data_IF_341335518688
#
_entry.id   IF_341335518688
#
_cell.length_a   1.000
_cell.length_b   1.000
_cell.length_c   1.000
_cell.angle_alpha   90.00
_cell.angle_beta   90.00
_cell.angle_gamma   90.00
#
_symmetry.space_group_name_H-M   'P 1'
#
loop_
_entity.id
_entity.type
_entity.pdbx_description
1 polymer ?
#
# COMPACT_ATOMS: atom_id res chain seq x y z
N UNK A 1 -24.18 3.64 -24.55
CA UNK A 1 -23.61 3.02 -23.34
C UNK A 1 -22.61 2.22 -23.62
N UNK A 2 -23.19 0.55 -24.17
CA UNK A 2 -21.99 -0.59 -23.97
C UNK A 2 -21.46 0.16 -25.31
N UNK A 3 -22.24 0.65 -26.55
CA UNK A 3 -20.71 1.22 -27.48
C UNK A 3 -19.97 2.04 -27.20
N UNK A 4 -20.32 3.12 -26.53
CA UNK A 4 -19.42 3.69 -25.31
C UNK A 4 -18.54 3.28 -24.86
N UNK A 5 -18.53 1.95 -23.99
CA UNK A 5 -17.98 1.04 -23.03
C UNK A 5 -17.13 0.47 -24.06
N UNK A 6 -17.59 0.14 -25.16
CA UNK A 6 -16.48 -0.92 -26.08
C UNK A 6 -15.45 -0.19 -27.16
N UNK A 7 -15.81 1.11 -27.51
CA UNK A 7 -14.70 2.14 -28.04
C UNK A 7 -13.92 2.52 -26.82
N UNK A 8 -14.33 2.73 -25.64
CA UNK A 8 -12.88 3.42 -24.63
C UNK A 8 -12.24 2.16 -24.00
N UNK A 9 -12.53 0.97 -24.14
CA UNK A 9 -11.94 -0.33 -24.08
C UNK A 9 -10.77 -0.31 -25.35
N UNK A 10 -11.19 -0.15 -26.21
CA UNK A 10 -10.40 -0.74 -27.75
C UNK A 10 -9.27 0.42 -27.61
N UNK A 11 -9.81 1.79 -27.19
CA UNK A 11 -8.62 2.63 -27.12
C UNK A 11 -7.96 2.90 -26.37
N UNK A 12 -8.03 2.11 -24.82
CA UNK A 12 -6.92 1.60 -24.25
C UNK A 12 -6.06 0.49 -24.05
N UNK A 13 -6.73 -0.02 -25.11
CA UNK A 13 -6.26 -1.35 -25.21
C UNK A 13 -4.43 -0.88 -26.37
N UNK A 14 -5.45 0.13 -27.24
CA UNK A 14 -4.28 0.32 -28.63
C UNK A 14 -3.53 1.46 -27.68
N UNK A 15 -3.46 1.87 -26.62
CA UNK A 15 -2.75 2.64 -25.74
C UNK A 15 -1.59 1.99 -24.97
N UNK A 16 -2.57 1.03 -24.71
CA UNK A 16 -1.47 0.58 -23.83
C UNK A 16 -0.15 -0.31 -24.90
N UNK A 17 -0.67 -0.95 -25.82
CA UNK A 17 0.64 -1.42 -26.84
C UNK A 17 1.15 -0.36 -27.23
N UNK A 18 0.69 0.94 -27.63
CA UNK A 18 1.23 1.69 -28.01
C UNK A 18 2.84 1.87 -26.66
N UNK A 19 2.34 2.21 -25.37
CA UNK A 19 3.21 2.41 -24.46
C UNK A 19 3.92 1.14 -24.13
N UNK A 20 3.76 0.14 -24.99
CA UNK A 20 4.80 -1.14 -24.80
C UNK A 20 5.74 -0.89 -25.61
N UNK A 21 5.49 -0.32 -27.00
CA UNK A 21 6.13 0.14 -28.08
C UNK A 21 7.00 1.23 -27.89
N UNK A 22 6.46 1.91 -27.18
CA UNK A 22 7.15 3.27 -26.85
C UNK A 22 8.35 3.09 -25.36
N UNK A 23 8.96 2.13 -24.93
CA UNK A 23 9.46 1.26 -24.56
C UNK A 23 9.21 1.86 -22.42
N UNK A 24 10.17 1.64 -21.96
CA UNK A 24 10.12 1.21 -20.25
C UNK A 24 9.68 2.51 -19.56
N UNK A 25 9.61 4.16 -19.81
CA UNK A 25 9.06 5.29 -19.26
C UNK A 25 7.73 5.01 -19.56
N UNK A 26 7.07 5.22 -20.91
CA UNK A 26 5.54 4.99 -20.70
C UNK A 26 4.57 3.68 -20.97
N UNK A 27 5.54 2.20 -20.54
CA UNK A 27 4.83 1.19 -19.15
C UNK A 27 4.60 2.02 -17.92
N UNK A 28 5.57 2.60 -17.63
CA UNK A 28 5.58 3.09 -15.86
C UNK A 28 4.29 3.86 -15.97
N UNK A 29 4.27 5.21 -16.33
CA UNK A 29 3.85 6.28 -16.80
C UNK A 29 1.98 5.53 -17.15
N UNK A 30 1.87 4.41 -18.22
CA UNK A 30 0.68 3.81 -17.81
C UNK A 30 0.37 2.62 -16.57
N UNK A 31 1.21 2.39 -15.80
CA UNK A 31 1.02 1.34 -14.68
C UNK A 31 0.60 3.01 -13.89
N UNK A 32 1.17 4.06 -13.73
CA UNK A 32 0.87 4.93 -12.95
C UNK A 32 -0.73 5.27 -13.05
N UNK A 33 -0.79 5.86 -14.28
CA UNK A 33 -2.26 6.41 -14.84
C UNK A 33 -3.17 4.90 -14.38
N UNK A 34 -3.20 3.71 -14.43
CA UNK A 34 -4.03 2.74 -14.40
C UNK A 34 -3.90 2.23 -12.85
N UNK A 35 -3.52 3.09 -11.90
CA UNK A 35 -3.89 3.20 -10.86
C UNK A 35 -5.07 4.34 -10.28
N UNK A 36 -5.36 5.37 -11.25
CA UNK A 36 -5.71 6.52 -11.10
C UNK A 36 -6.89 6.33 -10.58
N UNK A 37 -7.55 6.85 -9.33
CA UNK A 37 -9.12 7.19 -9.26
C UNK A 37 -9.25 9.03 -9.07
N UNK A 38 -8.82 9.82 -9.49
CA UNK A 38 -9.52 10.90 -9.58
C UNK A 38 -10.08 11.01 -10.99
N UNK A 39 -10.52 10.07 -11.64
CA UNK A 39 -11.17 10.64 -12.74
C UNK A 39 -10.37 10.82 -14.10
N UNK A 40 -8.80 11.05 -13.90
CA UNK A 40 -8.18 11.73 -14.94
C UNK A 40 -8.27 11.03 -16.51
N UNK A 41 -8.46 9.35 -16.18
CA UNK A 41 -8.43 8.42 -17.11
C UNK A 41 -10.46 7.68 -17.15
N UNK A 42 -10.92 7.61 -17.94
CA UNK A 42 -12.11 6.66 -17.98
C UNK A 42 -11.73 5.65 -17.40
N UNK A 43 -12.75 4.97 -16.69
CA UNK A 43 -12.15 3.28 -15.97
C UNK A 43 -11.59 2.50 -17.13
N UNK A 44 -12.44 2.33 -17.71
CA UNK A 44 -12.20 1.28 -19.07
C UNK A 44 -10.65 1.45 -19.72
N UNK A 45 -10.16 2.96 -19.84
CA UNK A 45 -8.44 2.74 -20.41
C UNK A 45 -7.66 2.41 -18.86
N UNK A 46 -8.18 2.57 -17.70
CA UNK A 46 -7.19 2.57 -16.84
C UNK A 46 -7.48 0.83 -16.65
N UNK A 47 -8.88 0.46 -16.65
CA UNK A 47 -8.75 -0.93 -16.83
C UNK A 47 -7.82 -1.88 -17.76
N UNK A 48 -7.94 -1.68 -19.36
CA UNK A 48 -6.83 -2.09 -20.48
C UNK A 48 -5.46 -1.52 -20.14
N UNK A 49 -5.16 -0.38 -19.12
CA UNK A 49 -3.41 -0.44 -18.85
C UNK A 49 -2.80 -0.92 -17.57
N UNK A 50 -3.74 -1.88 -17.00
CA UNK A 50 -3.73 -2.75 -15.90
C UNK A 50 -2.74 -3.88 -16.35
N UNK A 51 -2.90 -4.32 -18.23
CA UNK A 51 -1.87 -5.23 -18.93
C UNK A 51 -0.21 -5.11 -18.82
N UNK A 52 -0.14 -3.52 -18.58
CA UNK A 52 1.15 -3.01 -18.41
C UNK A 52 2.27 -3.65 -17.40
N UNK A 53 1.36 -4.37 -15.77
CA UNK A 53 1.92 -4.95 -14.87
C UNK A 53 2.28 -6.44 -15.69
N UNK A 54 2.06 -6.65 -16.79
CA UNK A 54 2.81 -7.91 -17.25
C UNK A 54 3.86 -8.18 -17.33
N UNK A 55 4.95 -9.43 -17.06
CA UNK A 55 5.92 -9.66 -17.19
C UNK A 55 6.77 -9.22 -18.46
N UNK A 56 7.88 -8.34 -18.52
CA UNK A 56 8.07 -8.16 -19.68
C UNK A 56 9.80 -9.50 -19.71
N UNK A 57 9.79 -9.69 -20.87
CA UNK A 57 10.87 -10.78 -21.43
C UNK A 57 12.26 -10.19 -20.81
N UNK A 58 12.79 -11.39 -20.03
CA UNK A 58 14.29 -11.05 -19.78
C UNK A 58 15.25 -10.86 -20.88
N UNK A 59 15.76 -9.89 -20.82
CA UNK A 59 17.00 -9.82 -21.66
C UNK A 59 18.15 -10.61 -21.71
N UNK A 60 19.59 -10.88 -22.13
CA UNK A 60 19.98 -11.95 -21.91
C UNK A 60 21.13 -11.79 -20.93
N UNK A 61 21.49 -12.82 -20.29
CA UNK A 61 21.79 -13.48 -19.04
C UNK A 61 23.34 -12.96 -18.97
N UNK A 62 23.86 -13.57 -19.70
CA UNK A 62 25.34 -12.96 -19.71
C UNK A 62 25.83 -11.57 -19.84
N UNK A 63 24.86 -10.79 -20.47
CA UNK A 63 24.75 -9.24 -20.22
C UNK A 63 24.34 -8.40 -19.62
N UNK A 64 23.43 -9.64 -18.11
CA UNK A 64 22.88 -9.36 -17.15
C UNK A 64 24.24 -9.43 -16.01
N UNK A 65 25.12 -10.60 -16.23
CA UNK A 65 26.82 -10.84 -15.43
C UNK A 65 27.63 -9.32 -16.04
N UNK A 66 27.97 -8.91 -17.28
CA UNK A 66 28.55 -7.59 -17.61
C UNK A 66 27.97 -6.52 -17.03
N UNK A 67 26.44 -6.69 -17.20
CA UNK A 67 25.80 -4.82 -16.04
C UNK A 67 26.57 -5.40 -14.28
N UNK A 68 26.88 -6.25 -14.17
CA UNK A 68 26.60 -6.51 -12.55
C UNK A 68 27.93 -5.80 -12.61
N UNK A 69 29.14 -6.33 -13.08
CA UNK A 69 30.46 -6.31 -13.47
C UNK A 69 30.94 -4.54 -13.60
N UNK A 70 30.37 -3.63 -14.72
CA UNK A 70 30.29 -2.69 -14.90
C UNK A 70 29.50 -1.61 -13.60
N UNK A 71 28.77 -2.05 -12.69
CA UNK A 71 28.38 -1.69 -11.81
C UNK A 71 28.99 -1.54 -10.53
N UNK A 72 30.05 -2.84 -9.97
CA UNK A 72 30.81 -2.97 -9.05
C UNK A 72 31.97 -2.75 -9.13
N UNK A 73 32.22 -1.91 -10.32
CA UNK A 73 34.03 -1.69 -10.62
C UNK A 73 34.61 -2.88 -10.63
N UNK A 74 34.10 -4.31 -10.17
CA UNK A 74 34.97 -5.03 -10.14
C UNK A 74 35.12 -6.58 -10.79
N UNK A 75 35.40 -7.09 -10.96
CA UNK A 75 35.81 -8.83 -12.08
C UNK A 75 34.64 -9.60 -11.14
N UNK A 76 33.57 -10.68 -11.58
CA UNK A 76 33.13 -11.16 -11.24
C UNK A 76 33.11 -11.93 -10.12
N UNK A 77 34.19 -12.48 -10.37
CA UNK A 77 34.84 -13.36 -9.77
C UNK A 77 35.30 -13.65 -8.68
N UNK A 78 35.91 -11.99 -8.08
CA UNK A 78 36.16 -11.27 -7.11
C UNK A 78 35.06 -11.31 -6.20
N UNK A 79 33.84 -11.07 -6.77
CA UNK A 79 32.86 -10.84 -5.54
C UNK A 79 31.90 -12.67 -5.48
N UNK A 80 31.64 -12.83 -6.58
CA UNK A 80 30.71 -14.16 -6.89
C UNK A 80 31.60 -15.31 -6.70
N UNK A 81 31.66 -16.15 -6.28
CA UNK A 81 31.90 -17.81 -6.70
C UNK A 81 31.03 -18.39 -7.32
N UNK A 82 29.64 -17.76 -7.63
CA UNK A 82 28.98 -18.54 -9.12
C UNK A 82 27.65 -17.22 -8.95
N UNK A 83 27.52 -17.00 -10.66
CA UNK A 83 26.35 -16.12 -10.81
C UNK A 83 25.05 -17.19 -12.04
N UNK A 84 24.24 -17.09 -12.08
CA UNK A 84 23.26 -17.87 -12.49
C UNK A 84 22.79 -17.05 -13.52
N UNK A 85 23.18 -16.90 -14.55
CA UNK A 85 23.12 -16.53 -15.81
C UNK A 85 21.19 -16.48 -16.65
N UNK A 86 20.79 -17.87 -16.10
CA UNK A 86 19.02 -17.53 -15.63
C UNK A 86 18.38 -16.65 -14.99
N UNK A 87 17.52 -16.09 -14.86
CA UNK A 87 17.05 -15.20 -14.43
C UNK A 87 16.39 -15.68 -13.48
N UNK A 88 16.00 -15.41 -12.18
CA UNK A 88 14.62 -15.98 -11.35
C UNK A 88 13.68 -14.83 -11.72
N UNK A 89 13.73 -13.73 -11.82
CA UNK A 89 12.22 -13.12 -12.18
C UNK A 89 12.96 -11.43 -13.31
N UNK A 90 11.96 -11.21 -13.95
CA UNK A 90 12.37 -10.49 -14.68
C UNK A 90 11.14 -9.44 -14.57
N UNK A 91 11.48 -8.14 -14.57
CA UNK A 91 10.75 -6.84 -14.96
C UNK A 91 10.96 -5.65 -15.52
N UNK A 92 10.02 -5.07 -15.65
CA UNK A 92 10.26 -3.76 -16.71
C UNK A 92 11.76 -2.98 -16.56
N UNK A 93 12.35 -2.82 -15.17
CA UNK A 93 13.22 -2.18 -15.25
C UNK A 93 14.85 -2.80 -15.03
N UNK A 94 14.34 -4.45 -15.13
CA UNK A 94 15.79 -5.15 -14.53
C UNK A 94 15.55 -6.36 -14.54
N UNK A 95 16.59 -7.07 -14.11
CA UNK A 95 16.33 -8.71 -13.72
C UNK A 95 16.85 -9.13 -12.83
N UNK A 96 16.75 -10.26 -11.79
CA UNK A 96 16.67 -10.97 -10.86
C UNK A 96 17.54 -12.16 -11.25
N UNK A 97 19.13 -12.43 -10.29
CA UNK A 97 19.40 -13.53 -11.13
C UNK A 97 20.09 -13.77 -9.43
N UNK A 98 20.15 -15.70 -9.23
CA UNK A 98 20.64 -15.86 -8.41
C UNK A 98 22.00 -16.04 -7.76
N UNK A 99 22.68 -16.19 -7.15
CA UNK A 99 24.44 -16.01 -7.06
C UNK A 99 24.66 -16.37 -5.55
N UNK A 100 25.92 -16.46 -5.61
CA UNK A 100 26.80 -17.07 -4.28
C UNK A 100 27.88 -16.10 -4.14
N UNK A 101 27.96 -15.03 -3.42
CA UNK A 101 29.17 -14.64 -2.92
C UNK A 101 29.80 -15.14 -2.20
N UNK A 102 31.37 -15.19 -2.57
CA UNK A 102 32.61 -15.41 -2.39
C UNK A 102 32.65 -15.53 -0.58
N UNK A 103 32.51 -16.88 -0.07
CA UNK A 103 32.47 -17.32 1.03
C UNK A 103 30.90 -18.19 1.40
N UNK A 104 30.37 -18.43 0.84
CA UNK A 104 28.98 -19.26 0.52
C UNK A 104 27.38 -18.33 0.83
N UNK A 105 27.42 -17.40 1.13
CA UNK A 105 26.30 -16.53 1.54
C UNK A 105 25.27 -16.67 -0.33
N UNK A 106 24.26 -16.92 -0.09
CA UNK A 106 23.56 -17.05 -1.57
C UNK A 106 23.06 -15.56 -1.19
N UNK A 107 22.65 -14.95 -2.63
CA UNK A 107 22.21 -13.90 -2.72
C UNK A 107 20.84 -13.67 -4.01
N UNK A 108 20.51 -12.67 -4.05
CA UNK A 108 19.52 -12.65 -5.19
C UNK A 108 19.56 -10.90 -5.61
N UNK A 109 20.57 -10.93 -7.05
CA UNK A 109 21.34 -9.74 -7.48
C UNK A 109 20.24 -9.45 -8.31
N UNK A 110 19.87 -8.12 -8.10
CA UNK A 110 18.68 -7.43 -9.47
C UNK A 110 19.61 -6.08 -9.91
N UNK A 111 19.75 -6.82 -11.25
CA UNK A 111 20.55 -6.14 -11.60
C UNK A 111 19.73 -4.92 -13.01
N UNK A 112 19.76 -3.78 -13.09
CA UNK A 112 19.36 -2.87 -14.33
C UNK A 112 19.30 -2.92 -15.41
N UNK A 113 18.25 -2.67 -16.56
CA UNK A 113 18.36 -2.80 -17.86
C UNK A 113 19.26 -1.69 -18.28
N UNK A 114 20.24 -2.02 -19.52
CA UNK A 114 21.39 -0.58 -19.66
C UNK A 114 20.61 0.69 -20.37
N UNK A 115 20.60 1.79 -20.15
CA UNK A 115 19.99 2.85 -20.91
C UNK A 115 19.27 3.97 -20.04
N UNK A 116 18.66 2.96 -18.68
CA UNK A 116 16.99 2.86 -18.77
C UNK A 116 17.63 4.60 -18.19
N UNK A 117 18.45 5.38 -17.35
CA UNK A 117 18.35 6.64 -16.75
C UNK A 117 17.91 7.79 -18.11
N UNK A 118 19.38 7.32 -19.37
CA UNK A 118 19.60 8.11 -20.57
C UNK A 118 17.97 8.22 -21.64
N UNK A 119 17.38 6.92 -21.25
CA UNK A 119 16.06 7.15 -22.03
C UNK A 119 14.66 7.78 -21.44
N UNK A 120 14.79 8.02 -19.73
CA UNK A 120 14.36 8.47 -18.61
C UNK A 120 14.69 10.11 -19.29
N UNK A 121 15.64 10.43 -19.45
CA UNK A 121 16.20 11.71 -19.13
C UNK A 121 15.72 12.47 -20.82
N UNK A 122 15.32 11.46 -21.78
CA UNK A 122 15.08 11.92 -23.03
C UNK A 122 13.67 12.22 -23.15
N UNK A 123 12.52 10.97 -22.88
CA UNK A 123 11.16 10.85 -22.78
C UNK A 123 10.58 11.71 -22.36
N UNK A 124 11.15 12.01 -20.76
CA UNK A 124 10.29 13.34 -19.71
C UNK A 124 10.97 14.31 -19.95
N UNK A 125 12.35 14.56 -20.59
CA UNK A 125 12.52 16.22 -21.26
C UNK A 125 11.47 16.54 -22.39
N UNK A 126 10.88 15.28 -23.35
CA UNK A 126 10.20 15.62 -24.13
C UNK A 126 8.58 15.71 -23.51
N UNK A 127 8.39 14.60 -23.07
CA UNK A 127 6.89 15.08 -22.29
C UNK A 127 6.88 16.00 -21.55
N UNK A 128 7.57 16.65 -21.02
CA UNK A 128 7.85 18.13 -19.81
C UNK A 128 7.77 19.05 -20.79
N UNK A 129 8.17 18.95 -21.90
CA UNK A 129 7.89 20.27 -23.38
C UNK A 129 6.14 20.16 -23.63
N UNK A 130 5.90 18.87 -23.58
CA UNK A 130 4.63 18.27 -23.87
C UNK A 130 3.03 19.50 -23.11
N UNK A 131 3.64 18.79 -21.75
CA UNK A 131 2.74 19.21 -20.63
C UNK A 131 2.40 20.87 -20.93
N UNK A 132 4.32 21.31 -20.51
CA UNK A 132 4.07 22.80 -20.71
C UNK A 132 3.22 23.50 -21.81
N UNK A 133 3.49 22.87 -23.07
CA UNK A 133 2.89 23.38 -24.37
C UNK A 133 1.05 22.81 -24.02
N UNK A 134 0.50 21.95 -23.43
CA UNK A 134 -1.23 21.49 -22.80
C UNK A 134 -1.34 22.49 -21.98
N UNK A 135 -0.78 23.18 -20.89
CA UNK A 135 -1.21 23.90 -20.01
C UNK A 135 -0.99 25.19 -20.16
N UNK A 136 -0.25 25.82 -21.11
CA UNK A 136 -0.41 26.96 -21.89
C UNK A 136 -1.96 27.44 -22.60
N UNK A 137 -2.31 25.61 -23.33
CA UNK A 137 -3.56 26.37 -24.00
C UNK A 137 -4.88 25.96 -23.09
N UNK A 138 -4.55 25.37 -21.86
CA UNK A 138 -5.61 25.13 -20.91
C UNK A 138 -6.72 24.18 -21.49
N UNK A 139 -5.88 23.52 -22.00
CA UNK A 139 -6.68 22.47 -22.48
C UNK A 139 -7.23 21.46 -21.87
N UNK A 140 -8.62 21.47 -20.72
CA UNK A 140 -9.26 21.01 -20.49
C UNK A 140 -10.03 19.17 -20.77
N UNK A 141 -9.05 18.29 -20.40
CA UNK A 141 -9.60 17.07 -20.79
C UNK A 141 -10.35 17.10 -19.25
N UNK A 142 -11.80 16.70 -19.69
CA UNK A 142 -12.59 16.19 -18.48
C UNK A 142 -13.31 17.07 -17.50
N UNK A 143 -12.92 18.62 -17.79
CA UNK A 143 -14.01 19.33 -16.49
C UNK A 143 -13.42 19.90 -15.19
N UNK A 144 -12.06 19.41 -15.12
CA UNK A 144 -11.43 19.76 -14.16
C UNK A 144 -10.48 20.56 -14.36
N UNK A 145 -9.62 21.97 -13.57
CA UNK A 145 -8.79 22.97 -13.99
C UNK A 145 -7.52 21.88 -13.43
N UNK A 146 -6.81 20.86 -14.44
CA UNK A 146 -5.53 20.45 -14.13
C UNK A 146 -4.30 20.96 -14.47
N UNK A 147 -3.96 20.59 -13.38
CA UNK A 147 -2.20 21.05 -13.27
C UNK A 147 -1.75 19.83 -13.29
N UNK A 148 -1.48 19.47 -15.48
CA UNK A 148 -0.93 18.70 -15.75
C UNK A 148 0.58 18.96 -15.61
N UNK A 149 1.01 19.88 -14.93
CA UNK A 149 2.75 20.12 -14.84
C UNK A 149 2.57 19.41 -13.35
N UNK A 150 2.04 19.47 -12.45
CA UNK A 150 2.37 19.13 -10.75
C UNK A 150 2.25 17.73 -11.13
N UNK A 151 1.50 16.52 -11.66
CA UNK A 151 1.47 15.39 -11.89
C UNK A 151 2.39 14.68 -13.07
N UNK A 152 2.70 15.52 -13.64
CA UNK A 152 4.05 15.12 -14.38
C UNK A 152 5.19 14.85 -13.66
N UNK A 153 5.31 16.32 -13.17
CA UNK A 153 6.37 16.01 -11.60
C UNK A 153 6.60 15.27 -10.92
N UNK A 154 5.58 15.20 -10.07
CA UNK A 154 5.19 13.49 -8.81
C UNK A 154 5.49 12.57 -10.00
N UNK A 155 5.32 12.43 -11.05
CA UNK A 155 5.10 11.07 -11.93
C UNK A 155 6.88 10.89 -12.39
N UNK A 156 7.52 12.21 -12.76
CA UNK A 156 8.76 12.07 -13.30
C UNK A 156 9.83 11.77 -11.50
N UNK A 157 9.53 12.51 -10.53
CA UNK A 157 9.83 11.98 -9.71
C UNK A 157 10.08 10.76 -8.76
N UNK A 158 8.55 9.98 -9.22
CA UNK A 158 8.26 8.53 -8.67
C UNK A 158 9.54 7.33 -9.66
N UNK A 159 9.55 7.81 -11.33
CA UNK A 159 10.14 7.25 -12.02
C UNK A 159 11.90 7.54 -11.96
N UNK A 160 11.84 8.35 -10.90
CA UNK A 160 13.49 8.50 -11.11
C UNK A 160 13.93 8.04 -9.68
N UNK A 161 13.44 7.72 -9.48
CA UNK A 161 13.17 7.25 -7.57
C UNK A 161 13.20 5.24 -7.58
N UNK A 162 12.54 5.04 -9.13
CA UNK A 162 12.13 3.78 -9.14
C UNK A 162 13.56 3.00 -10.00
N UNK A 163 14.51 3.80 -10.60
CA UNK A 163 16.01 3.80 -11.31
C UNK A 163 17.21 3.81 -10.18
N UNK A 164 16.50 4.31 -8.90
CA UNK A 164 17.64 4.39 -7.79
C UNK A 164 17.76 3.19 -7.25
N UNK A 165 18.47 2.03 -7.21
CA UNK A 165 18.22 1.12 -6.28
C UNK A 165 18.88 1.08 -5.37
N UNK A 166 20.08 2.63 -4.85
CA UNK A 166 20.74 2.58 -3.59
C UNK A 166 19.39 3.29 -2.80
N UNK A 167 18.86 4.02 -2.94
CA UNK A 167 17.20 4.66 -2.32
C UNK A 167 17.01 3.13 -2.18
N UNK A 168 16.03 2.21 -2.97
CA UNK A 168 15.58 0.59 -2.53
C UNK A 168 16.23 -0.11 -1.27
N UNK A 169 17.83 -0.03 -1.38
CA UNK A 169 18.26 -1.10 -0.76
C UNK A 169 18.14 -0.26 0.84
N UNK A 170 18.50 1.17 1.05
CA UNK A 170 17.81 1.80 2.09
C UNK A 170 16.93 1.42 2.25
N UNK A 171 15.65 1.94 1.98
CA UNK A 171 14.06 1.29 2.10
C UNK A 171 14.04 0.19 2.68
N UNK A 172 14.59 -0.84 1.92
CA UNK A 172 14.07 -2.25 2.40
C UNK A 172 15.33 -2.62 3.84
N UNK A 173 16.34 -2.25 4.06
CA UNK A 173 17.25 -2.15 5.16
C UNK A 173 16.32 -1.45 6.42
N UNK A 174 15.57 -0.16 6.31
CA UNK A 174 15.19 0.31 6.90
C UNK A 174 13.94 -0.56 7.33
N UNK A 175 12.72 -1.11 6.33
CA UNK A 175 11.85 -1.97 6.82
C UNK A 175 12.03 -3.53 7.58
N UNK A 176 13.61 -4.05 7.36
CA UNK A 176 14.11 -4.96 7.95
C UNK A 176 14.27 -5.04 8.97
N UNK A 177 14.57 -3.32 9.82
CA UNK A 177 15.06 -3.00 10.85
C UNK A 177 13.36 -2.75 11.97
N UNK A 178 12.82 -2.42 11.11
CA UNK A 178 11.36 -2.27 11.40
C UNK A 178 10.45 -3.46 11.74
N UNK A 179 10.89 -4.12 11.26
CA UNK A 179 10.19 -5.49 11.37
C UNK A 179 11.44 -6.42 12.27
N UNK A 180 12.02 -6.39 12.53
CA UNK A 180 12.94 -7.03 13.30
C UNK A 180 12.34 -7.98 14.66
N UNK A 181 11.42 -6.99 15.43
CA UNK A 181 11.08 -7.74 16.11
C UNK A 181 9.14 -8.49 16.02
N UNK A 182 8.77 -8.73 14.63
CA UNK A 182 8.03 -9.44 14.24
C UNK A 182 8.54 -10.90 13.60
N UNK A 183 7.66 -12.10 14.35
CA UNK A 183 8.02 -13.05 14.07
C UNK A 183 7.12 -13.82 12.97
N UNK A 184 6.25 -12.88 11.96
CA UNK A 184 5.22 -13.11 11.05
C UNK A 184 5.38 -12.36 9.46
N UNK A 185 6.21 -11.35 10.06
CA UNK A 185 7.28 -10.41 8.72
C UNK A 185 8.48 -10.75 8.46
N UNK A 186 9.15 -10.75 7.05
CA UNK A 186 10.48 -10.31 6.65
C UNK A 186 10.83 -9.96 5.96
N UNK A 187 11.74 -9.42 5.07
CA UNK A 187 12.13 -8.89 4.12
C UNK A 187 13.83 -9.83 3.94
N UNK A 188 14.49 -10.25 2.64
CA UNK A 188 15.94 -10.37 2.26
C UNK A 188 16.56 -8.98 2.85
N UNK A 189 17.44 -9.71 3.80
CA UNK A 189 18.73 -8.50 4.19
C UNK A 189 19.76 -8.23 3.04
N UNK A 190 20.04 -6.73 3.30
CA UNK A 190 20.29 -6.18 2.29
C UNK A 190 22.45 -6.41 2.44
N UNK A 191 22.81 -6.55 1.17
CA UNK A 191 24.36 -6.34 1.06
C UNK A 191 24.33 -4.85 0.68
N UNK A 192 24.82 -4.23 1.82
CA UNK A 192 24.78 -2.64 1.20
C UNK A 192 25.60 -2.63 0.76
N UNK A 193 27.56 -3.04 1.14
CA UNK A 193 28.59 -3.05 0.59
C UNK A 193 28.59 -3.06 -1.02
N UNK A 194 27.68 -4.33 -1.40
CA UNK A 194 27.90 -4.59 -3.34
C UNK A 194 25.90 -3.31 -3.94
N UNK A 195 25.61 -2.96 -3.38
CA UNK A 195 24.91 -1.96 -3.81
C UNK A 195 25.34 -0.53 -3.97
N UNK A 196 24.35 -0.43 -5.63
CA UNK A 196 24.62 0.63 -6.07
C UNK A 196 23.43 1.29 -7.16
N UNK A 197 24.00 2.61 -7.63
CA UNK A 197 22.17 3.12 -8.36
C UNK A 197 21.70 1.83 -9.33
N UNK A 198 22.66 1.01 -9.66
CA UNK A 198 22.31 -0.06 -10.68
C UNK A 198 22.42 -1.73 -10.60
N UNK A 199 22.64 -1.95 -9.30
CA UNK A 199 22.75 -2.94 -8.77
C UNK A 199 22.19 -3.06 -7.25
N UNK A 200 21.33 -4.27 -6.98
CA UNK A 200 20.61 -4.37 -5.40
C UNK A 200 21.09 -5.69 -5.28
N UNK A 201 21.71 -5.72 -4.36
CA UNK A 201 22.42 -7.23 -3.96
C UNK A 201 21.38 -7.78 -2.55
N UNK A 202 20.79 -8.60 -2.43
CA UNK A 202 20.08 -9.14 -0.65
C UNK A 202 19.88 -10.37 -0.79
N UNK A 203 20.16 -10.51 0.39
CA UNK A 203 19.96 -12.60 0.75
C UNK A 203 18.93 -13.00 -0.19
N UNK A 204 19.05 -14.34 -0.54
CA UNK A 204 18.23 -15.21 -1.46
C UNK A 204 17.36 -15.80 -0.32
N UNK A 205 15.78 -15.11 -0.32
CA UNK A 205 15.38 -15.72 0.30
C UNK A 205 13.90 -16.38 -0.24
N UNK A 206 13.89 -18.08 -0.68
CA UNK A 206 12.87 -18.28 -1.20
C UNK A 206 11.66 -18.50 -0.45
N UNK A 207 10.50 -17.98 -1.46
CA UNK A 207 9.07 -18.37 -0.63
C UNK A 207 8.00 -18.78 -1.75
N UNK A 208 6.53 -19.35 -1.38
CA UNK A 208 5.59 -19.94 -2.15
C UNK A 208 5.09 -18.17 -2.09
N UNK A 209 4.72 -17.64 -3.55
CA UNK A 209 4.07 -16.53 -4.31
C UNK A 209 2.87 -16.23 -3.10
N UNK A 210 2.61 -15.12 -3.19
CA UNK A 210 1.15 -14.92 -2.43
C UNK A 210 -0.21 -15.12 -2.93
N UNK A 211 -0.32 -15.41 -4.09
CA UNK A 211 -1.03 -15.60 -4.94
C UNK A 211 -1.07 -17.17 -5.88
N UNK A 212 0.11 -17.92 -4.93
CA UNK A 212 -0.34 -19.15 -5.71
C UNK A 212 -1.05 -20.44 -4.41
N UNK A 213 -2.12 -19.97 -4.49
CA UNK A 213 -2.74 -20.88 -3.78
C UNK A 213 -2.91 -22.45 -4.04
N UNK A 214 -2.62 -22.63 -4.72
CA UNK A 214 -2.45 -24.29 -4.87
C UNK A 214 -1.34 -24.51 -3.95
N UNK A 215 -0.08 -23.94 -4.05
CA UNK A 215 1.01 -24.70 -2.66
C UNK A 215 0.51 -24.08 -1.67
N UNK A 216 0.34 -22.79 -1.67
CA UNK A 216 -0.07 -22.66 -0.14
C UNK A 216 -1.23 -23.35 0.61
N UNK A 217 -2.53 -23.57 -0.23
CA UNK A 217 -3.42 -24.65 0.58
C UNK A 217 -2.67 -26.39 0.45
N UNK A 218 -1.50 -26.61 -0.46
CA UNK A 218 -0.87 -27.45 -0.08
C UNK A 218 0.36 -27.43 1.29
N UNK A 219 0.15 -26.61 1.65
CA UNK A 219 1.55 -26.45 2.76
C UNK A 219 0.04 -26.41 4.46
N UNK A 220 0.49 -27.37 4.61
CA UNK A 220 -0.48 -27.80 6.14
C UNK A 220 -0.01 -26.55 7.04
N UNK A 221 0.94 -25.82 7.39
CA UNK A 221 1.18 -24.42 8.10
C UNK A 221 -0.01 -23.22 7.67
N UNK A 222 0.07 -23.34 6.57
CA UNK A 222 -0.24 -22.04 5.93
C UNK A 222 -2.18 -21.80 5.98
N UNK A 223 -2.53 -20.86 6.79
CA UNK A 223 -3.77 -20.39 6.40
C UNK A 223 -3.76 -19.06 5.39
N UNK A 224 -4.82 -19.17 4.61
CA UNK A 224 -5.14 -18.33 3.56
C UNK A 224 -5.69 -16.58 4.58
N UNK A 225 -6.55 -16.79 5.42
CA UNK A 225 -7.15 -15.68 6.25
C UNK A 225 -6.26 -15.27 7.23
N UNK A 226 -5.10 -16.47 8.17
CA UNK A 226 -4.54 -15.74 8.53
C UNK A 226 -3.10 -14.78 8.05
N UNK A 227 -3.02 -15.09 7.15
CA UNK A 227 -1.88 -14.68 5.75
C UNK A 227 -2.67 -12.84 5.34
N UNK A 228 -4.15 -13.30 5.72
CA UNK A 228 -4.86 -11.94 4.63
C UNK A 228 -5.08 -11.16 6.30
N UNK A 229 -4.76 -11.50 7.27
CA UNK A 229 -5.25 -10.52 8.61
C UNK A 229 -3.48 -10.35 9.04
N UNK A 230 -2.16 -10.82 8.83
CA UNK A 230 -1.05 -10.72 9.34
C UNK A 230 -0.58 -9.23 8.27
N UNK A 231 -0.82 -9.75 6.86
CA UNK A 231 -0.48 -8.53 5.69
C UNK A 231 -1.40 -6.85 6.12
N UNK A 232 -2.80 -6.80 6.54
CA UNK A 232 -3.28 -5.86 7.38
C UNK A 232 -2.67 -5.67 8.59
N UNK A 233 -2.30 -6.40 9.37
CA UNK A 233 -1.51 -5.92 10.62
C UNK A 233 -0.10 -5.06 10.42
N UNK A 234 0.25 -6.15 9.16
CA UNK A 234 1.68 -5.36 8.44
C UNK A 234 1.61 -3.85 8.22
N UNK A 235 0.31 -3.50 7.34
CA UNK A 235 0.02 -2.17 6.39
C UNK A 235 -0.26 -1.33 8.38
N UNK A 236 -1.32 -1.63 9.26
CA UNK A 236 -1.45 -1.43 10.17
C UNK A 236 -0.20 -0.64 11.42
N UNK A 237 0.52 -1.56 11.18
CA UNK A 237 2.21 -1.42 12.16
C UNK A 237 2.83 -0.24 10.83
N UNK A 238 2.76 -0.27 9.49
CA UNK A 238 3.74 0.88 8.57
C UNK A 238 3.05 2.41 8.47
N UNK A 239 2.01 2.00 8.70
CA UNK A 239 1.33 3.46 8.72
C UNK A 239 1.07 4.37 9.91
N UNK A 240 0.71 3.26 11.02
CA UNK A 240 0.85 4.09 12.35
C UNK A 240 2.02 4.29 13.24
N UNK A 241 2.79 3.16 13.23
CA UNK A 241 3.82 2.74 14.21
C UNK A 241 5.22 3.00 13.75
N UNK A 242 5.42 2.91 12.13
CA UNK A 242 6.91 2.74 11.28
C UNK A 242 7.10 4.21 10.87
N UNK A 243 5.51 4.94 10.26
CA UNK A 243 5.46 6.32 9.38
C UNK A 243 6.34 5.52 8.25
N UNK A 244 6.48 4.71 7.78
CA UNK A 244 6.94 4.33 6.71
C UNK A 244 6.14 2.71 6.40
N UNK A 245 6.23 3.20 4.73
CA UNK A 245 5.30 1.90 4.23
C UNK A 245 5.39 1.75 2.49
N UNK A 246 5.30 0.52 2.41
CA UNK A 246 5.55 -0.09 0.86
C UNK A 246 4.11 0.57 0.32
N UNK A 247 4.09 1.18 -0.98
CA UNK A 247 3.27 1.44 -2.01
C UNK A 247 2.43 0.57 -2.36
N UNK A 248 3.44 0.00 -2.87
CA UNK A 248 3.30 -1.44 -4.27
C UNK A 248 3.20 -2.79 -3.39
N UNK A 249 2.20 -3.49 -2.74
CA UNK A 249 2.21 -4.62 -2.07
C UNK A 249 1.29 -5.91 -3.64
N UNK A 250 1.74 -5.68 -4.66
CA UNK A 250 1.61 -6.26 -5.37
C UNK A 250 2.02 -7.87 -5.26
N UNK A 251 1.29 -8.32 -5.62
CA UNK A 251 1.25 -10.07 -5.49
C UNK A 251 2.60 -10.93 -6.30
N UNK A 252 3.35 -10.11 -7.36
CA UNK A 252 4.58 -10.18 -7.73
C UNK A 252 5.22 -10.01 -6.59
N UNK A 253 5.57 -9.40 -5.37
CA UNK A 253 6.23 -8.72 -4.74
C UNK A 253 5.91 -9.50 -3.25
N UNK A 254 5.61 -10.41 -3.22
CA UNK A 254 4.87 -10.85 -1.81
C UNK A 254 5.17 -12.36 -1.59
N UNK A 255 5.60 -12.56 -0.63
CA UNK A 255 6.07 -14.49 -0.90
C UNK A 255 5.47 -14.83 0.48
N UNK A 256 5.35 -16.06 0.97
CA UNK A 256 4.95 -16.68 2.20
C UNK A 256 5.93 -17.66 2.45
N UNK A 257 7.09 -17.92 3.17
CA UNK A 257 7.73 -19.03 3.92
C UNK A 257 7.61 -19.63 5.32
N UNK A 258 7.57 -21.06 5.29
CA UNK A 258 7.98 -21.44 6.94
C UNK A 258 8.78 -20.69 7.87
N UNK A 259 8.13 -21.17 8.79
CA UNK A 259 9.07 -20.72 9.80
C UNK A 259 8.52 -21.44 11.34
N UNK A 260 10.18 -21.64 11.87
CA UNK A 260 9.65 -22.02 13.38
C UNK A 260 8.90 -21.33 14.35
N UNK A 261 9.36 -19.86 14.43
CA UNK A 261 8.85 -18.97 15.29
C UNK A 261 7.50 -18.04 14.35
N UNK A 262 6.45 -18.76 13.57
CA UNK A 262 5.46 -18.35 12.93
C UNK A 262 4.79 -19.26 12.36
N UNK A 263 4.57 -20.23 12.76
CA UNK A 263 3.95 -21.46 12.50
C UNK A 263 2.54 -21.62 11.43
N UNK A 264 1.97 -19.70 11.58
CA UNK A 264 0.77 -19.80 10.51
C UNK A 264 1.57 -19.03 9.12
N UNK A 265 2.80 -19.49 8.73
CA UNK A 265 4.14 -18.90 8.01
C UNK A 265 4.48 -17.21 8.25
N UNK A 266 5.25 -17.13 7.45
CA UNK A 266 6.23 -15.45 7.76
C UNK A 266 5.52 -14.91 6.26
N UNK A 267 5.14 -13.75 6.24
CA UNK A 267 5.23 -13.22 4.76
C UNK A 267 6.43 -12.34 4.56
N UNK A 268 7.15 -11.85 3.28
CA UNK A 268 7.83 -11.58 2.83
C UNK A 268 7.96 -10.31 1.42
N UNK A 269 8.40 -9.51 2.03
CA UNK A 269 8.29 -8.24 1.04
C UNK A 269 9.74 -8.36 0.10
N UNK A 270 9.51 -8.34 -0.57
CA UNK A 270 10.84 -8.20 -1.64
C UNK A 270 11.31 -6.98 -2.56
N UNK A 271 10.03 -6.21 -2.37
CA UNK A 271 10.64 -4.78 -3.51
C UNK A 271 10.56 -3.44 -2.28
N UNK A 272 10.81 -2.58 -2.22
CA UNK A 272 10.98 -1.64 -2.01
C UNK A 272 11.06 -0.48 -2.88
N UNK A 273 11.16 -0.15 -3.94
CA UNK A 273 11.54 0.57 -5.01
C UNK A 273 10.73 1.97 -4.79
N UNK A 274 9.11 1.97 -4.14
CA UNK A 274 8.01 2.53 -3.92
C UNK A 274 7.56 2.66 -2.56
N UNK A 275 8.39 2.46 -1.72
CA UNK A 275 8.48 3.24 -0.04
C UNK A 275 8.52 4.40 0.03
N UNK A 276 7.37 4.91 1.03
CA UNK A 276 7.18 6.24 1.18
C UNK A 276 7.35 6.70 2.71
N UNK A 277 7.57 7.87 3.39
CA UNK A 277 7.78 8.38 4.63
C UNK A 277 6.32 9.29 4.45
N UNK A 278 6.19 9.41 6.10
CA UNK A 278 4.70 10.01 6.10
C UNK A 278 5.29 10.78 6.95
N UNK A 279 4.72 12.21 6.93
CA UNK A 279 5.00 13.00 7.91
C UNK A 279 4.14 13.01 9.29
N UNK A 280 5.39 13.28 10.50
CA UNK A 280 4.35 13.06 11.74
C UNK A 280 2.88 13.75 11.67
N UNK A 281 2.63 14.49 11.24
CA UNK A 281 1.28 15.12 11.35
C UNK A 281 0.24 13.95 10.07
N UNK A 282 0.60 14.07 9.22
CA UNK A 282 -0.14 12.51 7.99
C UNK A 282 -0.52 11.06 8.84
N UNK A 283 0.90 10.89 9.75
CA UNK A 283 0.60 9.50 10.52
C UNK A 283 -0.14 9.53 11.63
N UNK A 284 -0.38 10.87 12.73
CA UNK A 284 -1.23 11.41 13.67
C UNK A 284 -2.59 10.75 12.86
N UNK A 285 -2.68 11.95 12.02
CA UNK A 285 -4.28 11.67 11.34
C UNK A 285 -4.17 10.83 10.23
N UNK A 286 -3.88 9.78 9.66
CA UNK A 286 -4.36 8.42 9.63
C UNK A 286 -4.50 7.74 10.74
N UNK A 287 -3.68 7.35 11.93
CA UNK A 287 -4.03 6.82 13.61
C UNK A 287 -5.21 7.42 14.10
N UNK A 288 -5.52 8.54 14.19
CA UNK A 288 -7.06 9.13 14.95
C UNK A 288 -8.15 8.52 13.96
N UNK A 289 -7.88 8.59 12.48
CA UNK A 289 -9.18 8.33 11.60
C UNK A 289 -9.17 6.57 11.74
N UNK A 290 -8.08 5.62 11.58
CA UNK A 290 -8.03 4.40 12.06
C UNK A 290 -8.99 3.85 12.98
N UNK A 291 -8.44 4.49 14.57
CA UNK A 291 -8.87 4.72 15.67
C UNK A 291 -10.66 4.98 15.91
N UNK A 292 -10.28 6.10 15.19
CA UNK A 292 -11.86 6.58 15.40
C UNK A 292 -13.34 5.68 14.77
N UNK A 293 -12.52 4.89 13.44
CA UNK A 293 -13.67 3.58 13.02
C UNK A 293 -13.91 2.78 13.50
N UNK A 294 -12.75 2.32 14.56
CA UNK A 294 -12.85 1.25 15.50
C UNK A 294 -13.67 1.31 16.27
N UNK A 295 -13.51 2.61 16.78
CA UNK A 295 -14.29 2.75 18.06
C UNK A 295 -15.48 3.18 17.78
N UNK A 296 -15.72 3.21 16.49
CA UNK A 296 -17.19 3.46 15.97
C UNK A 296 -17.88 4.96 16.36
N UNK A 297 -16.53 6.11 16.69
CA UNK A 297 -16.77 7.18 17.13
C UNK A 297 -16.67 8.36 16.06
N UNK A 298 -18.05 8.72 15.49
CA UNK A 298 -18.00 9.76 14.07
C UNK A 298 -17.97 10.89 14.39
N UNK A 299 -18.31 11.95 15.21
CA UNK A 299 -17.61 13.10 15.52
C UNK A 299 -15.71 13.23 15.66
N UNK A 300 -15.46 12.02 16.87
CA UNK A 300 -13.66 12.10 16.00
C UNK A 300 -13.28 11.39 14.83
N UNK A 301 -14.18 10.88 13.70
CA UNK A 301 -13.65 10.60 12.00
C UNK A 301 -13.71 11.66 11.50
N UNK A 302 -14.71 12.27 11.62
CA UNK A 302 -15.23 13.91 10.96
C UNK A 302 -13.91 14.50 11.34
N UNK A 303 -13.72 14.63 12.58
CA UNK A 303 -12.32 15.51 12.75
C UNK A 303 -11.33 15.31 12.24
N UNK A 304 -11.34 13.71 12.29
CA UNK A 304 -9.91 13.33 11.56
C UNK A 304 -9.99 13.49 10.23
N UNK A 305 -10.71 13.34 9.15
CA UNK A 305 -11.17 13.29 8.01
C UNK A 305 -10.68 14.96 7.66
N UNK A 306 -11.17 15.64 8.06
CA UNK A 306 -11.07 17.45 8.41
C UNK A 306 -9.80 17.84 8.51
N UNK A 307 -8.91 16.92 9.51
CA UNK A 307 -7.37 17.38 9.63
C UNK A 307 -6.88 16.96 9.09
N UNK A 308 -6.98 16.04 7.99
CA UNK A 308 -6.14 15.00 7.22
C UNK A 308 -6.76 15.73 5.78
N UNK A 309 -7.75 17.27 5.36
CA UNK A 309 -7.92 17.93 4.33
C UNK A 309 -9.01 17.02 3.50
N UNK A 310 -9.57 15.89 3.99
CA UNK A 310 -10.06 15.12 3.20
C UNK A 310 -11.48 15.52 2.82
N UNK A 311 -12.31 16.32 3.74
CA UNK A 311 -13.14 17.66 3.64
C UNK A 311 -12.62 18.79 2.70
N UNK A 312 -13.60 19.24 2.05
CA UNK A 312 -13.44 20.63 1.11
C UNK A 312 -13.47 21.49 2.30
N UNK A 313 -13.25 22.86 2.29
CA UNK A 313 -12.89 24.20 3.14
C UNK A 313 -14.86 24.21 3.25
N UNK A 314 -15.30 24.97 4.46
CA UNK A 314 -16.91 25.91 4.01
C UNK A 314 -17.38 24.34 3.51
N UNK A 315 -17.61 22.78 3.78
CA UNK A 315 -18.51 21.85 3.88
C UNK A 315 -19.01 21.45 5.36
N UNK A 316 -20.30 21.14 4.76
CA UNK A 316 -21.45 20.86 6.10
C UNK A 316 -20.88 19.63 6.72
N UNK A 317 -19.65 19.46 7.86
CA UNK A 317 -19.10 19.21 8.56
C UNK A 317 -20.49 17.77 9.34
N UNK A 318 -21.34 18.54 9.50
CA UNK A 318 -22.87 17.81 10.66
C UNK A 318 -23.40 16.82 9.29
N UNK A 319 -23.55 17.05 8.46
CA UNK A 319 -23.64 16.44 7.27
C UNK A 319 -23.09 14.78 6.98
N UNK A 320 -21.09 15.37 7.09
CA UNK A 320 -20.27 14.09 7.17
C UNK A 320 -20.67 13.50 8.43
N UNK A 321 -21.09 13.87 9.42
CA UNK A 321 -21.30 12.75 11.15
C UNK A 321 -22.48 12.23 10.37
N UNK A 322 -22.99 12.71 10.25
CA UNK A 322 -24.58 12.00 9.87
C UNK A 322 -24.60 10.32 9.09
N UNK A 323 -23.61 11.14 7.56
CA UNK A 323 -23.56 9.79 6.90
C UNK A 323 -22.28 9.00 7.72
N UNK A 324 -21.53 9.20 8.27
CA UNK A 324 -20.40 8.51 9.47
C UNK A 324 -21.09 7.60 10.35
N UNK A 325 -21.85 8.31 10.79
CA UNK A 325 -22.57 7.46 11.88
C UNK A 325 -23.99 6.67 11.09
N UNK A 326 -24.55 7.11 10.32
CA UNK A 326 -25.22 6.00 9.78
C UNK A 326 -24.44 4.59 8.97
N UNK A 327 -23.72 4.91 8.46
CA UNK A 327 -22.80 3.96 8.27
C UNK A 327 -21.97 2.88 9.69
N UNK A 328 -21.30 3.53 10.47
CA UNK A 328 -21.37 2.94 11.43
C UNK A 328 -22.69 2.17 12.14
N UNK A 329 -23.77 2.88 12.17
CA UNK A 329 -25.20 2.19 12.20
C UNK A 329 -25.70 0.98 11.57
N UNK A 330 -25.29 1.03 9.85
CA UNK A 330 -25.80 0.17 9.10
C UNK A 330 -25.07 -1.06 9.68
N UNK A 331 -23.97 -1.59 10.12
CA UNK A 331 -22.75 -2.55 10.15
C UNK A 331 -22.08 -2.88 8.95
N UNK A 332 -22.14 -1.89 7.88
CA UNK A 332 -21.07 -1.48 6.53
C UNK A 332 -19.51 -2.18 7.59
N UNK A 333 -19.05 -1.19 8.14
CA UNK A 333 -18.03 -1.14 9.14
C UNK A 333 -17.94 -2.79 9.66
N UNK A 334 -17.52 -3.85 9.69
CA UNK A 334 -17.93 -4.52 10.38
C UNK A 334 -16.67 -4.88 11.60
N UNK A 335 -16.32 -4.20 12.41
CA UNK A 335 -15.64 -4.09 13.74
C UNK A 335 -16.07 -5.68 14.32
N UNK A 336 -15.47 -6.81 14.21
CA UNK A 336 -15.75 -7.87 14.76
C UNK A 336 -15.39 -7.96 16.29
N UNK A 337 -14.71 -7.34 16.53
CA UNK A 337 -14.31 -6.43 18.39
C UNK A 337 -16.14 -6.19 19.26
N UNK A 338 -16.82 -5.81 18.62
CA UNK A 338 -17.95 -5.36 18.94
C UNK A 338 -18.80 -6.67 19.62
N UNK A 339 -18.52 -7.74 18.86
CA UNK A 339 -19.49 -9.04 19.01
C UNK A 339 -19.62 -9.38 20.41
N UNK A 340 -19.22 -8.93 21.83
CA UNK A 340 -19.54 -8.68 23.07
C UNK A 340 -20.22 -7.38 23.65
N UNK A 341 -20.53 -6.55 22.71
CA UNK A 341 -21.87 -5.69 23.03
C UNK A 341 -22.16 -5.62 22.65
N UNK A 342 -23.75 -6.17 21.62
CA UNK A 342 -25.05 -6.21 21.97
C UNK A 342 -25.43 -7.73 21.27
N UNK A 343 -26.40 -8.33 22.06
CA UNK A 343 -26.94 -9.07 22.39
C UNK A 343 -28.11 -8.84 21.74
N UNK A 344 -28.16 -8.13 20.34
CA UNK A 344 -29.38 -8.53 19.41
C UNK A 344 -29.17 -8.51 17.67
N UNK A 345 -28.72 -9.69 17.62
CA UNK A 345 -29.23 -10.88 16.62
C UNK A 345 -30.63 -11.00 16.27
N UNK A 346 -31.40 -9.67 15.62
CA UNK A 346 -32.32 -10.35 14.77
C UNK A 346 -32.69 -9.28 13.74
N UNK A 347 -33.09 -9.93 12.50
CA UNK A 347 -33.69 -8.64 11.49
C UNK A 347 -32.71 -7.77 10.37
N UNK A 348 -31.78 -8.54 9.81
CA UNK A 348 -31.47 -7.99 8.84
C UNK A 348 -32.30 -8.47 7.54
N UNK A 349 -33.33 -9.65 7.53
CA UNK A 349 -33.97 -9.83 6.41
C UNK A 349 -35.47 -9.04 6.60
N UNK A 350 -35.64 -7.75 7.08
CA UNK A 350 -36.72 -7.30 6.90
C UNK A 350 -36.58 -6.24 5.47
N UNK A 351 -37.60 -5.70 5.28
CA UNK A 351 -38.07 -4.59 4.05
C UNK A 351 -37.08 -3.24 4.64
N UNK A 352 -36.81 -2.88 6.15
CA UNK A 352 -36.01 -2.11 6.62
C UNK A 352 -34.54 -2.20 6.90
N UNK A 353 -33.92 -3.32 6.12
CA UNK A 353 -32.26 -3.50 6.46
C UNK A 353 -31.80 -2.58 5.08
N UNK A 354 -32.66 -3.30 3.52
CA UNK A 354 -32.48 -2.50 2.71
C UNK A 354 -32.82 -1.05 2.11
N UNK A 355 -33.68 -0.99 3.06
CA UNK A 355 -33.54 0.74 3.29
C UNK A 355 -32.66 1.64 3.79
N UNK A 356 -32.33 1.58 4.97
CA UNK A 356 -30.97 1.49 5.80
C UNK A 356 -29.94 1.69 4.95
N UNK A 357 -29.53 0.49 3.88
CA UNK A 357 -28.72 0.24 2.57
C UNK A 357 -28.71 1.32 2.08
N UNK A 358 -29.70 1.99 1.13
CA UNK A 358 -30.46 2.59 -0.04
C UNK A 358 -30.25 4.40 0.42
N UNK A 359 -30.39 4.18 2.01
CA UNK A 359 -30.38 5.30 2.56
C UNK A 359 -28.86 6.07 3.23
N UNK A 360 -28.19 4.82 3.22
CA UNK A 360 -27.12 5.32 3.55
C UNK A 360 -25.80 5.57 2.02
N UNK A 361 -26.45 4.80 1.32
CA UNK A 361 -25.56 4.77 0.13
C UNK A 361 -26.12 5.87 -0.29
N UNK A 362 -27.61 6.74 -0.52
CA UNK A 362 -28.16 8.33 -0.88
C UNK A 362 -27.31 9.12 0.03
N UNK A 363 -26.93 9.19 1.31
CA UNK A 363 -26.63 9.56 1.94
C UNK A 363 -24.89 9.89 1.45
N UNK A 364 -24.35 9.03 1.68
CA UNK A 364 -23.25 9.01 0.97
C UNK A 364 -22.87 9.91 -0.34
N UNK A 365 -23.50 9.52 -1.23
CA UNK A 365 -23.78 10.48 -2.84
C UNK A 365 -24.09 11.74 -2.31
N UNK A 366 -24.71 12.35 -0.80
CA UNK A 366 -24.56 13.97 -1.14
C UNK A 366 -23.65 14.41 0.01
N UNK A 367 -22.35 13.98 0.17
CA UNK A 367 -21.20 14.50 1.14
C UNK A 367 -20.08 14.09 0.15
N UNK A 368 -20.14 13.15 -0.99
CA UNK A 368 -19.04 12.49 -2.19
C UNK A 368 -18.60 13.65 -2.85
N UNK A 369 -19.44 14.93 -3.34
CA UNK A 369 -19.09 16.42 -3.60
C UNK A 369 -17.90 16.91 -3.23
N UNK A 370 -18.16 17.09 -1.72
CA UNK A 370 -17.58 17.57 -0.62
C UNK A 370 -16.05 17.34 -0.09
N UNK A 371 -15.81 15.20 -0.85
CA UNK A 371 -15.20 14.49 -0.31
C UNK A 371 -13.97 14.95 -1.02
N UNK A 372 -12.58 14.84 -0.48
CA UNK A 372 -11.33 14.94 -1.68
C UNK A 372 -10.23 14.50 -1.02
N UNK A 373 -9.37 13.59 -2.18
CA UNK A 373 -8.25 13.10 -1.42
C UNK A 373 -6.84 14.12 -1.45
N UNK A 374 -5.95 14.94 -0.48
CA UNK A 374 -4.91 15.23 -1.31
C UNK A 374 -3.90 14.60 -1.69
N UNK A 375 -3.34 15.09 -2.35
CA UNK A 375 -2.18 13.95 -3.24
C UNK A 375 -1.36 13.52 -2.15
N UNK A 376 -0.84 14.21 -1.30
CA UNK A 376 -0.03 13.56 -0.01
C UNK A 376 -0.61 12.32 0.42
N UNK A 377 -1.99 12.58 0.62
CA UNK A 377 -2.67 10.66 0.98
C UNK A 377 -2.39 9.64 -0.35
N UNK A 378 -2.32 10.12 -1.39
CA UNK A 378 -2.91 9.49 -3.23
C UNK A 378 -1.59 8.07 -2.46
N UNK A 379 -0.49 8.24 -2.01
CA UNK A 379 0.18 6.86 -1.87
C UNK A 379 -0.38 5.97 -0.73
N UNK A 380 -0.68 6.43 0.09
CA UNK A 380 -1.45 5.80 1.13
C UNK A 380 -2.97 5.31 0.28
N UNK A 381 -3.85 5.89 0.04
CA UNK A 381 -4.53 4.82 -1.01
C UNK A 381 -4.51 4.60 -1.38
N UNK A 382 -3.40 4.11 -2.40
CA UNK A 382 -3.23 3.03 -3.27
C UNK A 382 -2.35 1.74 -2.44
N UNK A 383 -1.64 2.09 -1.16
CA UNK A 383 -1.03 1.04 -1.15
C UNK A 383 -2.59 0.18 -0.26
N UNK A 384 -2.98 0.87 0.30
CA UNK A 384 -4.51 0.57 0.43
C UNK A 384 -5.47 -0.52 0.41
N UNK A 385 -5.16 0.10 -0.97
CA UNK A 385 -6.17 -0.80 -2.63
C UNK A 385 -5.54 -1.34 -2.86
N UNK A 386 -4.49 -1.79 -3.03
CA UNK A 386 -3.68 -2.67 -3.42
C UNK A 386 -3.94 -3.99 -2.64
N UNK A 387 -3.20 -3.89 -1.08
CA UNK A 387 -3.55 -4.49 -0.01
C UNK A 387 -4.82 -5.28 0.40
N UNK A 388 -5.64 -4.56 0.03
CA UNK A 388 -7.16 -5.04 0.17
C UNK A 388 -7.75 -5.81 -1.19
N UNK A 389 -7.15 -5.69 -2.36
CA UNK A 389 -7.19 -6.67 -3.26
C UNK A 389 -6.21 -7.83 -3.42
N UNK A 390 -5.26 -7.67 -2.81
CA UNK A 390 -4.81 -9.20 -2.09
C UNK A 390 -5.23 -9.90 -1.12
N UNK A 391 -5.75 -9.09 0.14
CA UNK A 391 -6.27 -9.71 1.13
C UNK A 391 -7.68 -9.88 0.85
N UNK A 392 -8.22 -9.55 -0.42
CA UNK A 392 -9.60 -10.51 -0.57
C UNK A 392 -9.41 -11.96 -1.86
N UNK A 393 -8.18 -11.25 -2.81
CA UNK A 393 -7.39 -12.41 -3.34
C UNK A 393 -7.69 -13.71 -2.34
N UNK A 394 -6.67 -13.65 -1.03
CA UNK A 394 -6.31 -14.57 0.25
C UNK A 394 -8.10 -14.79 0.56
N UNK A 395 -8.43 -13.95 0.91
CA UNK A 395 -10.00 -14.45 1.68
C UNK A 395 -10.77 -13.43 1.09
N UNK A 396 -11.78 -14.22 0.47
CA UNK A 396 -13.15 -13.24 0.01
C UNK A 396 -14.12 -12.55 0.99
N UNK A 397 -14.04 -12.57 2.33
CA UNK A 397 -14.82 -12.02 3.52
C UNK A 397 -13.64 -10.80 3.92
N UNK A 398 -12.65 -10.68 2.96
CA UNK A 398 -11.24 -10.00 3.79
C UNK A 398 -12.11 -8.47 3.63
N UNK A 399 -11.97 -7.89 4.96
CA UNK A 399 -12.54 -6.36 5.22
C UNK A 399 -11.02 -6.01 6.15
N UNK A 400 -10.24 -5.06 5.69
CA UNK A 400 -9.42 -3.98 6.26
C UNK A 400 -9.31 -3.79 8.06
N UNK A 401 -10.57 -3.25 8.27
CA UNK A 401 -10.85 -2.21 9.37
C UNK A 401 -11.12 -3.89 9.98
N UNK A 402 -11.86 -4.75 10.06
CA UNK A 402 -12.15 -5.93 10.40
C UNK A 402 -11.33 -7.04 11.22
N UNK A 403 -9.81 -6.85 10.31
CA UNK A 403 -8.99 -7.26 10.28
C UNK A 403 -7.85 -6.78 11.34
N UNK A 404 -7.64 -5.35 11.23
CA UNK A 404 -6.37 -4.74 11.93
C UNK A 404 -6.78 -4.30 13.55
N UNK A 405 -8.49 -4.33 13.47
CA UNK A 405 -9.29 -4.24 15.09
C UNK A 405 -8.52 -4.48 16.10
N UNK A 406 -8.38 -6.04 15.96
CA UNK A 406 -7.61 -6.71 17.44
C UNK A 406 -6.17 -6.07 17.51
N UNK A 407 -5.69 -5.68 16.60
CA UNK A 407 -4.00 -5.28 16.69
C UNK A 407 -3.94 -3.69 17.05
N UNK A 408 -5.13 -2.98 16.11
CA UNK A 408 -5.29 -1.37 17.25
C UNK A 408 -5.36 -1.73 18.78
N UNK A 409 -6.23 -2.71 19.50
CA UNK A 409 -6.52 -2.87 21.15
C UNK A 409 -4.70 -3.32 21.17
N UNK A 410 -4.23 -4.36 20.69
CA UNK A 410 -2.90 -4.44 21.28
C UNK A 410 -1.63 -3.08 21.16
N UNK A 411 -1.56 -2.55 20.41
CA UNK A 411 -1.34 -1.08 20.27
C UNK A 411 -1.75 0.43 21.33
N UNK A 412 -2.97 0.15 21.38
CA UNK A 412 -3.58 0.90 22.86
C UNK A 412 -3.14 0.76 23.72
N UNK A 413 -2.64 -1.17 24.07
CA UNK A 413 -2.58 -1.81 25.29
C UNK A 413 -1.28 -1.91 26.00
N UNK A 414 -0.23 -1.34 25.57
CA UNK A 414 1.09 -1.05 25.91
C UNK A 414 1.52 0.08 27.20
N UNK A 415 0.73 1.25 26.77
CA UNK A 415 1.06 2.38 27.68
C UNK A 415 -0.11 3.44 28.21
N UNK A 416 -1.33 3.81 27.05
CA UNK A 416 -2.11 4.42 27.27
C UNK A 416 -3.33 4.30 27.92
N UNK A 417 -3.83 3.41 27.87
CA UNK A 417 -5.87 2.66 27.85
C UNK A 417 -5.62 2.61 29.73
N UNK A 418 -4.40 2.36 30.28
CA UNK A 418 -5.01 1.83 31.84
C UNK A 418 -5.20 3.49 33.05
N UNK A 419 -4.62 4.48 32.44
CA UNK A 419 -4.98 5.82 33.06
C UNK A 419 -5.57 6.48 32.95
N UNK A 420 -5.86 6.70 31.78
CA UNK A 420 -7.37 7.44 31.42
C UNK A 420 -8.85 7.02 31.39
N UNK A 421 -8.73 6.02 30.68
CA UNK A 421 -10.16 5.00 31.29
C UNK A 421 -10.82 4.35 32.17
N UNK A 422 -9.70 3.91 33.15
CA UNK A 422 -9.68 3.45 34.51
C UNK A 422 -10.24 5.13 35.32
N UNK A 423 -9.56 6.22 35.56
CA UNK A 423 -9.86 7.14 36.13
C UNK A 423 -11.30 7.79 35.58
N UNK A 424 -11.60 8.09 34.11
CA UNK A 424 -12.46 8.67 34.12
C UNK A 424 -13.85 7.73 34.05
N UNK A 425 -13.60 5.87 34.17
CA UNK A 425 -14.32 5.04 34.18
C UNK A 425 -15.00 4.82 36.28
N UNK A 426 -14.11 5.05 36.68
CA UNK A 426 -14.02 4.88 38.45
C UNK A 426 -14.60 6.09 39.56
N UNK A 427 -14.20 7.60 38.44
CA UNK A 427 -14.79 8.45 38.95
C UNK A 427 -16.07 8.95 38.82
N UNK A 428 -16.44 8.23 37.77
CA UNK A 428 -17.58 8.24 37.05
C UNK A 428 -18.72 7.16 37.71
N UNK A 429 -18.10 6.41 38.02
CA UNK A 429 -18.68 5.00 38.97
C UNK A 429 -18.78 5.30 40.40
N UNK A 430 -17.50 6.10 40.90
CA UNK A 430 -17.66 6.57 42.67
C UNK A 430 -18.47 7.64 42.81
N UNK A 431 -18.67 8.68 41.66
CA UNK A 431 -19.58 10.04 41.36
C UNK A 431 -21.09 9.59 41.83
N UNK A 432 -21.26 8.16 40.72
CA UNK A 432 -23.14 7.55 40.92
C UNK A 432 -23.08 6.85 42.08
N UNK A 433 -22.12 6.90 43.07
CA UNK A 433 -21.97 5.66 44.42
C UNK A 433 -21.86 7.05 45.98
N UNK A 434 -21.92 7.72 45.52
CA UNK A 434 -22.23 9.47 46.28
C UNK A 434 -20.73 9.26 47.37
N UNK A 435 -19.49 8.92 46.74
CA UNK A 435 -18.01 8.72 47.21
C UNK A 435 -17.28 9.77 47.05
N UNK A 436 -16.99 10.43 48.12
CA UNK A 436 -15.82 11.66 47.49
C UNK A 436 -14.53 10.96 47.70
N UNK A 437 -14.12 10.62 46.57
CA UNK A 437 -12.53 10.10 46.99
C UNK A 437 -11.41 11.30 46.26
N UNK A 438 -10.48 11.32 46.87
CA UNK A 438 -9.30 12.24 47.09
C UNK A 438 -8.96 11.63 45.06
N UNK A 439 -7.64 12.53 44.23
CA UNK A 439 -7.33 12.23 43.26
C UNK A 439 -6.77 10.86 43.59
N UNK A 440 -6.99 10.09 42.51
CA UNK A 440 -6.52 8.85 41.57
C UNK A 440 -5.06 8.58 41.86
N UNK A 441 -3.99 10.16 41.60
CA UNK A 441 -2.58 10.11 41.48
C UNK A 441 -1.82 9.53 42.44
N UNK A 442 -2.61 10.12 43.88
CA UNK A 442 -2.26 8.91 45.22
C UNK A 442 -1.93 7.98 45.74
N UNK A 443 -2.73 7.01 44.51
CA UNK A 443 -2.92 5.50 45.32
C UNK A 443 -1.91 4.81 43.94
N UNK A 444 -1.23 5.68 43.75
CA UNK A 444 0.29 4.60 42.85
C UNK A 444 1.63 5.10 43.15
N UNK A 445 1.23 6.15 44.27
CA UNK A 445 2.63 6.22 44.85
C UNK A 445 2.59 5.55 46.35
#
# INVERSE_FOLDING_TARGET
PEAKKALLLTAGDKLADEFIRLGPTYVKIGQILSCDKDGWLPEEIAESLTRLQDRVPAFDGERAAELAVAALEQPLDSVFESFDTTPLAAASLGQVHRATLVGGREVAVKVQREGLKDIYDKDLALLGKMVGFVDRFNVSVGGASQKWGELFDEATEILYREIDYKCEAENAARFEAAVANLTWVTTPGVVTELCTEKLLVMDYMPGIKINDFAKIDATPEFDRKVLANNLAKSYLLQFCRFGFFNTDPHPGNLAVKTSAASPGGQLIFYDFGQACQLEPGQQQGIQNCIESIIDLDAPRCVTAFNDMGLIKEGADLAKFEDVVSKNFASGRIKSKASRGRTVAEKNADGPGGALSEKAAAKASQAVLPDFQLPAEYAFVARALQQMDGVGKELDPEFEFIASVAPAIVELKGADVYVQEQIGKSLDKFLGNLGIKSSPVSDWFK
#
